data_IF_955076017330
#
_entry.id   IF_955076017330
#
_cell.length_a   1.000
_cell.length_b   1.000
_cell.length_c   1.000
_cell.angle_alpha   90.00
_cell.angle_beta   90.00
_cell.angle_gamma   90.00
#
_symmetry.space_group_name_H-M   'P 1'
#
loop_
_entity.id
_entity.type
_entity.pdbx_description
1 polymer ?
2 non-polymer ?
3 non-polymer ?
4 non-polymer ?
5 non-polymer ?
6 non-polymer ?
7 non-polymer ?
8 water ?
#
# COMPACT_ATOMS: atom_id res chain seq x y z
N UNK A 3 -5.61 3.13 31.64
CA UNK A 3 -6.36 3.21 30.39
C UNK A 3 -7.59 2.30 30.40
N UNK A 4 -8.74 2.84 29.95
CA UNK A 4 -9.99 2.09 29.90
C UNK A 4 -10.33 1.78 28.45
N UNK A 5 -10.45 0.49 28.14
CA UNK A 5 -10.74 0.13 26.77
C UNK A 5 -12.18 0.46 26.42
N UNK A 6 -12.47 0.59 25.14
CA UNK A 6 -13.80 1.03 24.69
C UNK A 6 -14.90 0.12 25.18
N UNK A 7 -16.06 0.73 25.43
CA UNK A 7 -17.24 0.02 25.90
C UNK A 7 -18.24 -0.28 24.78
N UNK A 8 -17.90 0.05 23.54
CA UNK A 8 -18.85 -0.11 22.45
C UNK A 8 -19.31 -1.56 22.32
N UNK A 9 -20.57 -1.76 21.94
CA UNK A 9 -21.15 -3.12 22.02
C UNK A 9 -20.45 -4.12 21.13
N UNK A 10 -19.88 -3.72 19.99
CA UNK A 10 -19.20 -4.68 19.13
C UNK A 10 -17.68 -4.59 19.23
N UNK A 11 -17.15 -3.83 20.20
CA UNK A 11 -15.70 -3.79 20.33
C UNK A 11 -15.13 -5.17 20.62
N UNK A 12 -15.76 -6.03 21.43
CA UNK A 12 -15.22 -7.39 21.63
C UNK A 12 -15.13 -8.18 20.34
N UNK A 13 -15.96 -7.87 19.35
CA UNK A 13 -15.90 -8.57 18.08
C UNK A 13 -14.81 -8.06 17.16
N UNK A 14 -14.16 -6.94 17.51
CA UNK A 14 -13.07 -6.39 16.71
C UNK A 14 -11.76 -7.07 17.12
N UNK A 15 -11.68 -8.34 16.75
CA UNK A 15 -10.62 -9.23 17.21
C UNK A 15 -9.24 -8.75 16.83
N UNK A 16 -9.12 -8.03 15.70
CA UNK A 16 -7.85 -7.51 15.18
C UNK A 16 -7.37 -6.30 15.96
N UNK A 17 -8.24 -5.71 16.79
CA UNK A 17 -7.87 -4.73 17.82
C UNK A 17 -7.93 -5.31 19.23
N UNK A 18 -9.05 -5.92 19.61
CA UNK A 18 -9.25 -6.25 21.02
C UNK A 18 -8.68 -7.61 21.42
N UNK A 19 -7.89 -8.24 20.57
CA UNK A 19 -7.39 -9.57 20.90
C UNK A 19 -6.49 -9.57 22.13
N UNK A 20 -6.57 -10.67 22.88
CA UNK A 20 -5.65 -10.95 23.98
C UNK A 20 -4.74 -12.13 23.65
N UNK A 21 -4.75 -12.58 22.40
CA UNK A 21 -4.02 -13.77 21.99
C UNK A 21 -2.76 -13.47 21.18
N UNK A 22 -2.42 -12.20 21.00
CA UNK A 22 -1.28 -11.72 20.22
C UNK A 22 -1.56 -11.82 18.72
N UNK A 23 -2.75 -12.21 18.29
CA UNK A 23 -3.13 -12.13 16.88
C UNK A 23 -3.94 -10.87 16.64
N UNK A 24 -3.25 -9.73 16.77
CA UNK A 24 -3.89 -8.44 16.56
C UNK A 24 -2.84 -7.40 16.17
N UNK A 25 -3.32 -6.19 15.90
CA UNK A 25 -2.51 -5.09 15.41
C UNK A 25 -1.87 -4.28 16.52
N UNK A 26 -1.99 -4.73 17.77
CA UNK A 26 -1.36 -4.07 18.92
C UNK A 26 -1.78 -2.60 19.02
N UNK A 27 -3.07 -2.35 18.81
CA UNK A 27 -3.61 -1.00 18.84
C UNK A 27 -3.88 -0.54 20.27
N UNK A 28 -4.32 -1.45 21.15
CA UNK A 28 -4.57 -1.06 22.53
C UNK A 28 -3.32 -0.45 23.17
N UNK A 29 -2.15 -0.98 22.81
CA UNK A 29 -0.89 -0.45 23.35
C UNK A 29 -0.66 0.99 22.93
N UNK A 30 -1.07 1.35 21.72
CA UNK A 30 -0.95 2.74 21.28
C UNK A 30 -1.94 3.62 22.02
N UNK A 31 -3.20 3.19 22.12
CA UNK A 31 -4.19 3.93 22.89
C UNK A 31 -3.69 4.19 24.31
N UNK A 32 -3.09 3.18 24.93
CA UNK A 32 -2.65 3.30 26.31
C UNK A 32 -1.45 4.22 26.47
N UNK A 33 -0.66 4.42 25.40
CA UNK A 33 0.38 5.44 25.39
C UNK A 33 -0.21 6.84 25.19
N UNK A 34 -1.52 6.96 24.97
CA UNK A 34 -2.18 8.23 24.83
C UNK A 34 -2.53 8.66 23.42
N UNK A 35 -2.36 7.79 22.42
CA UNK A 35 -2.52 8.15 21.01
C UNK A 35 -3.81 7.54 20.49
N UNK A 36 -4.71 8.41 20.02
CA UNK A 36 -6.01 8.01 19.52
C UNK A 36 -6.36 8.68 18.19
N UNK A 37 -5.46 9.48 17.63
CA UNK A 37 -5.69 10.17 16.37
C UNK A 37 -6.14 11.61 16.49
N UNK A 38 -6.21 12.15 17.71
CA UNK A 38 -6.63 13.54 17.88
C UNK A 38 -5.78 14.46 17.03
N UNK A 39 -6.44 15.34 16.29
CA UNK A 39 -5.78 16.32 15.44
C UNK A 39 -5.40 15.84 14.04
N UNK A 40 -5.60 14.57 13.74
CA UNK A 40 -5.23 13.99 12.45
C UNK A 40 -6.49 13.89 11.58
N UNK A 41 -6.31 14.07 10.28
CA UNK A 41 -7.40 14.13 9.31
C UNK A 41 -7.15 13.05 8.25
N UNK A 42 -8.12 12.16 8.07
CA UNK A 42 -8.04 11.07 7.10
C UNK A 42 -9.20 11.17 6.11
N UNK A 43 -8.94 10.86 4.84
CA UNK A 43 -9.99 10.83 3.82
C UNK A 43 -10.01 9.50 3.09
N UNK A 44 -11.23 8.95 2.94
CA UNK A 44 -11.47 7.69 2.24
C UNK A 44 -11.84 7.99 0.79
N UNK A 45 -11.02 7.52 -0.15
CA UNK A 45 -11.28 7.69 -1.58
C UNK A 45 -12.10 6.49 -2.05
N UNK A 46 -13.41 6.69 -2.25
CA UNK A 46 -14.28 5.55 -2.53
C UNK A 46 -15.63 5.98 -3.08
N UNK A 47 -16.71 5.29 -2.68
CA UNK A 47 -18.03 5.50 -3.27
C UNK A 47 -18.88 6.47 -2.47
N UNK A 48 -18.29 7.16 -1.49
CA UNK A 48 -19.00 8.11 -0.66
C UNK A 48 -18.94 7.73 0.82
N UNK A 49 -19.45 8.63 1.64
CA UNK A 49 -19.42 8.43 3.09
C UNK A 49 -20.73 8.93 3.70
N UNK A 50 -21.37 8.08 4.51
CA UNK A 50 -22.62 8.42 5.18
C UNK A 50 -22.27 9.31 6.37
N UNK A 51 -22.24 10.62 6.13
CA UNK A 51 -21.67 11.53 7.12
C UNK A 51 -22.54 11.65 8.35
N UNK A 52 -23.81 11.28 8.25
CA UNK A 52 -24.72 11.31 9.38
C UNK A 52 -24.82 9.96 10.10
N UNK A 53 -23.94 9.01 9.78
CA UNK A 53 -23.94 7.74 10.49
C UNK A 53 -23.73 7.98 11.98
N UNK A 54 -24.53 7.37 12.87
CA UNK A 54 -24.36 7.63 14.30
C UNK A 54 -22.96 7.34 14.83
N UNK A 55 -22.17 6.50 14.16
CA UNK A 55 -20.81 6.22 14.62
C UNK A 55 -19.76 7.01 13.85
N UNK A 56 -20.15 7.84 12.87
CA UNK A 56 -19.22 8.70 12.15
C UNK A 56 -19.43 10.19 12.39
N UNK A 57 -20.67 10.60 12.68
CA UNK A 57 -20.98 12.03 12.69
C UNK A 57 -20.07 12.82 13.63
N UNK A 58 -19.77 12.26 14.80
CA UNK A 58 -18.98 13.02 15.77
C UNK A 58 -17.56 13.31 15.33
N UNK A 59 -17.03 12.55 14.38
CA UNK A 59 -15.70 12.75 13.85
C UNK A 59 -15.71 13.28 12.41
N UNK A 60 -16.88 13.47 11.84
CA UNK A 60 -16.96 13.81 10.43
C UNK A 60 -16.39 15.20 10.17
N UNK A 61 -15.63 15.32 9.08
CA UNK A 61 -14.96 16.56 8.70
C UNK A 61 -15.31 16.91 7.27
N UNK A 62 -16.16 17.92 7.03
CA UNK A 62 -16.42 18.33 5.65
C UNK A 62 -15.18 18.76 4.88
N UNK A 63 -14.14 19.24 5.58
CA UNK A 63 -12.90 19.64 4.92
C UNK A 63 -12.06 18.48 4.43
N UNK A 64 -12.45 17.26 4.78
CA UNK A 64 -11.80 16.05 4.28
C UNK A 64 -12.63 15.36 3.22
N UNK A 65 -13.62 16.05 2.66
CA UNK A 65 -14.62 15.43 1.80
C UNK A 65 -14.90 16.24 0.54
N UNK A 66 -15.31 15.52 -0.50
CA UNK A 66 -15.80 16.13 -1.74
C UNK A 66 -16.50 15.06 -2.57
N UNK A 67 -17.31 15.51 -3.52
CA UNK A 67 -18.03 14.63 -4.43
C UNK A 67 -17.53 14.99 -5.83
N UNK A 68 -16.57 14.21 -6.35
CA UNK A 68 -16.03 14.48 -7.68
C UNK A 68 -16.82 13.77 -8.77
N UNK A 69 -17.79 12.93 -8.41
CA UNK A 69 -18.68 12.35 -9.42
C UNK A 69 -19.77 13.33 -9.84
N UNK A 70 -20.36 14.05 -8.88
CA UNK A 70 -21.41 15.03 -9.17
C UNK A 70 -20.93 16.46 -9.02
N UNK A 71 -19.66 16.68 -8.67
CA UNK A 71 -19.08 18.02 -8.59
C UNK A 71 -19.80 18.89 -7.55
N UNK A 72 -19.76 18.45 -6.30
CA UNK A 72 -20.29 19.21 -5.19
C UNK A 72 -19.53 18.81 -3.94
N UNK A 73 -19.73 19.50 -2.82
CA UNK A 73 -18.90 19.22 -1.64
C UNK A 73 -19.37 18.04 -0.80
N UNK A 74 -20.54 17.48 -1.09
CA UNK A 74 -21.23 16.58 -0.19
C UNK A 74 -21.07 15.15 -0.67
N UNK A 75 -20.32 14.29 0.05
CA UNK A 75 -20.03 12.94 -0.44
C UNK A 75 -21.05 11.88 -0.04
N UNK A 76 -22.25 12.30 0.34
CA UNK A 76 -23.25 11.34 0.77
C UNK A 76 -23.46 10.29 -0.32
N UNK A 77 -23.54 9.01 0.04
CA UNK A 77 -23.72 7.96 -0.97
C UNK A 77 -25.08 8.03 -1.64
N UNK A 78 -25.12 7.46 -2.85
CA UNK A 78 -26.37 7.23 -3.58
C UNK A 78 -26.98 5.92 -3.07
N UNK A 79 -28.16 6.01 -2.48
CA UNK A 79 -28.81 4.85 -1.89
C UNK A 79 -29.53 4.04 -2.97
N UNK A 80 -29.33 2.73 -2.95
CA UNK A 80 -29.94 1.83 -3.93
C UNK A 80 -30.42 0.56 -3.24
N UNK A 81 -31.26 -0.20 -3.95
CA UNK A 81 -31.82 -1.42 -3.40
C UNK A 81 -30.75 -2.44 -3.03
N UNK A 82 -29.65 -2.47 -3.76
CA UNK A 82 -28.60 -3.44 -3.48
C UNK A 82 -27.52 -2.89 -2.56
N UNK A 83 -27.67 -1.66 -2.08
CA UNK A 83 -26.69 -1.06 -1.18
C UNK A 83 -25.30 -1.06 -1.78
N UNK A 84 -25.23 -0.68 -3.05
CA UNK A 84 -23.99 -0.69 -3.81
C UNK A 84 -22.93 0.23 -3.21
N UNK A 85 -23.33 1.39 -2.77
CA UNK A 85 -22.39 2.45 -2.43
C UNK A 85 -22.13 2.51 -0.94
N UNK A 86 -21.86 1.36 -0.33
CA UNK A 86 -21.65 1.28 1.11
C UNK A 86 -20.18 1.21 1.48
N UNK A 87 -19.27 1.05 0.53
CA UNK A 87 -17.93 0.65 0.91
C UNK A 87 -17.18 1.77 1.61
N UNK A 88 -17.33 3.01 1.13
CA UNK A 88 -16.62 4.10 1.77
C UNK A 88 -17.03 4.28 3.22
N UNK A 89 -18.32 4.03 3.52
CA UNK A 89 -18.81 4.12 4.89
C UNK A 89 -18.20 3.03 5.76
N UNK A 90 -18.08 1.81 5.24
CA UNK A 90 -17.38 0.75 5.96
C UNK A 90 -15.94 1.14 6.26
N UNK A 91 -15.24 1.66 5.25
CA UNK A 91 -13.82 2.01 5.45
C UNK A 91 -13.67 3.16 6.44
N UNK A 92 -14.56 4.16 6.36
CA UNK A 92 -14.47 5.30 7.26
C UNK A 92 -14.53 4.87 8.71
N UNK A 93 -15.41 3.92 9.03
CA UNK A 93 -15.53 3.46 10.41
C UNK A 93 -14.33 2.66 10.87
N UNK A 94 -13.68 1.95 9.95
CA UNK A 94 -12.45 1.26 10.32
C UNK A 94 -11.42 2.23 10.85
N UNK A 95 -11.32 3.40 10.22
CA UNK A 95 -10.35 4.41 10.61
C UNK A 95 -10.79 5.12 11.89
N UNK A 96 -12.06 5.59 11.92
CA UNK A 96 -12.41 6.62 12.89
C UNK A 96 -13.83 6.53 13.41
N UNK A 97 -14.42 5.34 13.51
CA UNK A 97 -15.69 5.24 14.20
C UNK A 97 -15.55 5.72 15.65
N UNK A 98 -16.58 6.40 16.12
CA UNK A 98 -16.56 7.02 17.45
C UNK A 98 -16.54 5.95 18.52
N UNK A 99 -15.82 6.22 19.61
CA UNK A 99 -15.65 5.30 20.71
C UNK A 99 -16.54 5.69 21.90
N UNK A 100 -16.96 4.66 22.64
CA UNK A 100 -17.63 4.83 23.95
C UNK A 100 -18.97 5.55 23.81
N UNK A 101 -19.67 5.27 22.71
CA UNK A 101 -20.95 5.90 22.42
C UNK A 101 -22.09 4.89 22.24
N UNK A 102 -21.89 3.64 22.64
CA UNK A 102 -22.95 2.64 22.60
C UNK A 102 -23.36 2.18 21.22
N UNK A 103 -22.57 2.47 20.20
CA UNK A 103 -22.90 2.18 18.81
C UNK A 103 -21.76 1.39 18.17
N UNK A 104 -22.12 0.27 17.53
CA UNK A 104 -21.18 -0.57 16.78
C UNK A 104 -19.86 -0.75 17.52
N UNK A 105 -18.73 -0.51 16.85
CA UNK A 105 -17.44 -0.67 17.49
C UNK A 105 -16.67 0.62 17.54
N UNK A 106 -15.35 0.58 17.30
CA UNK A 106 -14.54 1.80 17.29
C UNK A 106 -13.60 1.79 16.09
N UNK A 107 -13.13 2.98 15.74
CA UNK A 107 -12.05 3.10 14.79
C UNK A 107 -10.69 2.87 15.43
N UNK A 108 -9.70 2.55 14.58
CA UNK A 108 -8.32 2.46 15.06
C UNK A 108 -7.90 3.79 15.68
N UNK A 109 -8.22 4.88 14.97
CA UNK A 109 -7.94 6.25 15.40
C UNK A 109 -9.26 6.93 15.74
N UNK A 110 -9.84 6.53 16.86
CA UNK A 110 -11.24 6.89 17.12
C UNK A 110 -11.42 8.35 17.53
N UNK A 111 -10.35 9.13 17.64
CA UNK A 111 -10.47 10.58 17.81
C UNK A 111 -9.99 11.37 16.61
N UNK A 112 -9.64 10.70 15.51
CA UNK A 112 -9.29 11.39 14.29
C UNK A 112 -10.54 11.97 13.63
N UNK A 113 -10.33 12.94 12.75
CA UNK A 113 -11.39 13.43 11.89
C UNK A 113 -11.38 12.65 10.58
N UNK A 114 -12.56 12.40 10.03
CA UNK A 114 -12.73 11.47 8.91
C UNK A 114 -13.64 12.11 7.86
N UNK A 115 -13.24 11.97 6.60
CA UNK A 115 -14.06 12.39 5.48
C UNK A 115 -13.96 11.38 4.36
N UNK A 116 -14.61 11.69 3.26
CA UNK A 116 -14.61 10.79 2.11
C UNK A 116 -14.73 11.57 0.82
N UNK A 117 -14.07 11.06 -0.22
CA UNK A 117 -14.25 11.56 -1.58
C UNK A 117 -15.15 10.56 -2.29
N UNK A 118 -16.31 11.03 -2.74
CA UNK A 118 -17.19 10.24 -3.60
C UNK A 118 -16.63 10.35 -5.01
N UNK A 119 -15.89 9.31 -5.43
CA UNK A 119 -15.25 9.29 -6.73
C UNK A 119 -15.51 8.03 -7.56
N UNK A 120 -15.95 6.93 -6.94
CA UNK A 120 -16.12 5.68 -7.67
C UNK A 120 -17.54 5.44 -8.17
N UNK A 121 -18.46 6.35 -7.90
CA UNK A 121 -19.85 6.16 -8.34
C UNK A 121 -20.11 7.00 -9.59
N UNK A 122 -19.41 6.60 -10.64
CA UNK A 122 -19.37 7.34 -11.89
C UNK A 122 -18.14 6.89 -12.67
N UNK A 123 -17.96 7.50 -13.83
CA UNK A 123 -16.81 7.18 -14.67
C UNK A 123 -15.53 7.70 -14.00
N UNK A 124 -14.57 6.82 -13.80
CA UNK A 124 -13.32 7.19 -13.14
C UNK A 124 -12.32 7.56 -14.24
N UNK A 125 -12.13 8.85 -14.44
CA UNK A 125 -11.19 9.37 -15.41
C UNK A 125 -9.92 9.81 -14.68
N UNK A 126 -8.89 10.13 -15.47
CA UNK A 126 -7.65 10.68 -14.91
C UNK A 126 -7.91 11.97 -14.14
N UNK A 127 -8.76 12.84 -14.67
CA UNK A 127 -9.09 14.09 -13.97
C UNK A 127 -9.80 13.80 -12.64
N UNK A 128 -10.72 12.84 -12.63
CA UNK A 128 -11.41 12.48 -11.39
C UNK A 128 -10.41 11.99 -10.36
N UNK A 129 -9.47 11.15 -10.78
CA UNK A 129 -8.46 10.63 -9.87
C UNK A 129 -7.61 11.77 -9.33
N UNK A 130 -7.18 12.66 -10.21
CA UNK A 130 -6.27 13.74 -9.80
C UNK A 130 -6.95 14.69 -8.83
N UNK A 131 -8.23 15.00 -9.06
CA UNK A 131 -8.95 15.91 -8.17
C UNK A 131 -9.23 15.26 -6.82
N UNK A 132 -9.25 13.93 -6.76
CA UNK A 132 -9.44 13.23 -5.50
C UNK A 132 -8.15 13.13 -4.70
N UNK A 133 -7.07 12.68 -5.36
CA UNK A 133 -5.77 12.60 -4.69
C UNK A 133 -5.31 13.95 -4.22
N UNK A 134 -5.67 15.01 -4.94
CA UNK A 134 -5.26 16.35 -4.60
C UNK A 134 -6.25 17.15 -3.78
N UNK A 135 -7.24 16.49 -3.18
CA UNK A 135 -8.22 17.21 -2.37
C UNK A 135 -7.55 17.80 -1.13
N UNK A 136 -7.71 19.12 -0.95
CA UNK A 136 -7.35 19.84 0.28
C UNK A 136 -6.08 19.30 0.93
N UNK A 137 -4.93 19.35 0.23
CA UNK A 137 -3.74 18.64 0.69
C UNK A 137 -3.01 19.30 1.85
N UNK A 138 -3.41 20.49 2.26
CA UNK A 138 -2.88 21.06 3.48
C UNK A 138 -3.84 20.99 4.63
N UNK A 139 -4.92 20.24 4.47
CA UNK A 139 -5.83 19.88 5.55
C UNK A 139 -5.85 18.38 5.81
N UNK A 140 -6.04 17.57 4.77
CA UNK A 140 -6.02 16.12 4.89
C UNK A 140 -4.57 15.66 5.05
N UNK A 141 -4.32 14.81 6.04
CA UNK A 141 -2.99 14.26 6.24
C UNK A 141 -2.79 12.94 5.51
N UNK A 142 -3.80 12.08 5.54
CA UNK A 142 -3.70 10.69 5.10
C UNK A 142 -4.88 10.40 4.19
N UNK A 143 -4.61 9.78 3.05
CA UNK A 143 -5.61 9.34 2.09
C UNK A 143 -5.60 7.81 2.06
N UNK A 144 -6.78 7.20 2.09
CA UNK A 144 -6.91 5.75 2.04
C UNK A 144 -7.66 5.36 0.78
N UNK A 145 -7.04 4.51 -0.04
CA UNK A 145 -7.65 4.06 -1.29
C UNK A 145 -7.56 2.54 -1.38
N UNK A 146 -8.71 1.90 -1.60
CA UNK A 146 -8.78 0.45 -1.53
C UNK A 146 -8.87 -0.22 -2.89
N UNK A 147 -8.74 0.53 -3.97
CA UNK A 147 -9.04 0.03 -5.31
C UNK A 147 -8.09 0.64 -6.33
N UNK A 148 -8.12 0.07 -7.53
CA UNK A 148 -7.32 0.54 -8.64
C UNK A 148 -7.83 -0.04 -9.95
N UNK A 149 -6.91 -0.29 -10.88
CA UNK A 149 -7.30 -0.96 -12.13
C UNK A 149 -7.87 -2.34 -11.85
N UNK A 150 -8.58 -2.86 -12.85
CA UNK A 150 -9.29 -4.12 -12.69
C UNK A 150 -8.38 -5.23 -12.19
N UNK A 151 -8.86 -5.97 -11.20
CA UNK A 151 -8.14 -7.11 -10.62
C UNK A 151 -8.48 -8.40 -11.38
N UNK A 152 -8.42 -8.34 -12.70
CA UNK A 152 -8.77 -9.49 -13.53
C UNK A 152 -7.57 -10.36 -13.88
N UNK A 153 -6.37 -9.99 -13.44
CA UNK A 153 -5.20 -10.77 -13.75
C UNK A 153 -4.72 -10.63 -15.17
N UNK A 154 -5.24 -9.65 -15.91
CA UNK A 154 -4.75 -9.41 -17.26
C UNK A 154 -4.52 -7.93 -17.57
N UNK A 155 -4.72 -7.04 -16.62
CA UNK A 155 -4.58 -5.61 -16.84
C UNK A 155 -3.21 -5.14 -16.36
N UNK A 156 -2.58 -4.28 -17.15
CA UNK A 156 -1.42 -3.49 -16.72
C UNK A 156 -1.83 -2.04 -16.87
N UNK A 157 -2.00 -1.32 -15.76
CA UNK A 157 -2.34 0.09 -15.86
C UNK A 157 -2.00 0.77 -14.53
N UNK A 158 -1.94 2.09 -14.60
CA UNK A 158 -1.58 2.91 -13.47
C UNK A 158 -2.06 4.32 -13.69
N UNK A 159 -1.65 5.23 -12.80
CA UNK A 159 -2.06 6.63 -12.93
C UNK A 159 -1.60 7.21 -14.26
N UNK A 160 -2.53 7.85 -14.95
CA UNK A 160 -2.24 8.65 -16.13
C UNK A 160 -1.66 9.98 -15.66
N UNK A 161 -1.54 10.95 -16.56
CA UNK A 161 -0.65 12.07 -16.29
C UNK A 161 -1.14 12.95 -15.14
N UNK A 162 -2.43 13.29 -15.11
CA UNK A 162 -2.91 14.17 -14.05
C UNK A 162 -2.79 13.51 -12.69
N UNK A 163 -3.11 12.23 -12.60
CA UNK A 163 -3.04 11.51 -11.34
C UNK A 163 -1.60 11.36 -10.89
N UNK A 164 -0.67 11.07 -11.81
CA UNK A 164 0.73 10.99 -11.40
C UNK A 164 1.23 12.35 -10.93
N UNK A 165 0.84 13.43 -11.62
CA UNK A 165 1.20 14.76 -11.16
C UNK A 165 0.63 15.02 -9.77
N UNK A 166 -0.57 14.49 -9.49
CA UNK A 166 -1.17 14.67 -8.18
C UNK A 166 -0.36 13.95 -7.11
N UNK A 167 0.14 12.75 -7.40
CA UNK A 167 1.02 12.08 -6.46
C UNK A 167 2.28 12.92 -6.21
N UNK A 168 2.92 13.44 -7.26
CA UNK A 168 4.17 14.16 -7.01
C UNK A 168 3.89 15.46 -6.27
N UNK A 169 2.83 16.18 -6.64
CA UNK A 169 2.50 17.40 -5.91
C UNK A 169 2.18 17.09 -4.45
N UNK A 170 1.49 15.96 -4.22
CA UNK A 170 1.10 15.62 -2.86
C UNK A 170 2.29 15.30 -1.98
N UNK A 171 3.20 14.45 -2.46
CA UNK A 171 4.33 14.11 -1.59
C UNK A 171 5.33 15.25 -1.49
N UNK A 172 5.35 16.16 -2.45
CA UNK A 172 6.33 17.26 -2.44
C UNK A 172 5.85 18.47 -1.66
N UNK A 173 4.66 18.96 -1.94
CA UNK A 173 4.15 20.18 -1.31
C UNK A 173 3.02 19.91 -0.32
N UNK A 174 2.38 18.74 -0.39
CA UNK A 174 1.31 18.43 0.54
C UNK A 174 1.78 18.43 1.98
N UNK A 175 0.80 18.62 2.88
CA UNK A 175 1.06 18.56 4.31
C UNK A 175 2.21 19.48 4.71
N UNK A 176 2.15 20.71 4.23
CA UNK A 176 3.17 21.70 4.57
C UNK A 176 4.55 21.32 4.13
N UNK A 177 4.68 20.54 3.06
CA UNK A 177 5.98 20.13 2.58
C UNK A 177 6.46 18.81 3.13
N UNK A 178 5.74 18.24 4.08
CA UNK A 178 6.10 16.93 4.61
C UNK A 178 5.62 15.79 3.73
N UNK A 179 4.61 16.04 2.91
CA UNK A 179 4.08 15.08 1.96
C UNK A 179 2.82 14.38 2.39
N UNK A 180 1.79 14.41 1.55
CA UNK A 180 0.61 13.57 1.73
C UNK A 180 1.02 12.11 1.92
N UNK A 181 0.32 11.42 2.81
CA UNK A 181 0.51 9.99 2.99
C UNK A 181 -0.63 9.27 2.29
N UNK A 182 -0.30 8.57 1.20
CA UNK A 182 -1.26 7.79 0.42
C UNK A 182 -1.14 6.33 0.81
N UNK A 183 -2.19 5.78 1.42
CA UNK A 183 -2.22 4.37 1.82
C UNK A 183 -3.06 3.61 0.80
N UNK A 184 -2.53 2.50 0.29
CA UNK A 184 -3.16 1.76 -0.80
C UNK A 184 -3.32 0.28 -0.46
N UNK A 185 -4.43 -0.30 -0.94
CA UNK A 185 -4.62 -1.74 -0.89
C UNK A 185 -3.93 -2.37 -2.09
N UNK A 186 -3.20 -3.47 -1.86
CA UNK A 186 -2.43 -4.06 -2.95
C UNK A 186 -3.28 -4.87 -3.93
N UNK A 187 -4.54 -5.15 -3.61
CA UNK A 187 -5.42 -5.76 -4.60
C UNK A 187 -6.21 -6.95 -4.12
N UNK A 188 -7.30 -7.27 -4.84
CA UNK A 188 -8.15 -8.42 -4.51
C UNK A 188 -8.12 -9.52 -5.60
N UNK A 189 -7.11 -9.51 -6.46
CA UNK A 189 -7.09 -10.40 -7.61
C UNK A 189 -6.48 -11.77 -7.44
N UNK A 190 -6.39 -12.27 -6.21
CA UNK A 190 -5.74 -13.55 -5.97
C UNK A 190 -6.30 -14.71 -6.77
N UNK A 191 -7.62 -14.80 -6.88
CA UNK A 191 -8.15 -15.99 -7.56
C UNK A 191 -7.95 -15.92 -9.07
N UNK A 192 -7.69 -14.74 -9.60
CA UNK A 192 -7.30 -14.55 -10.99
C UNK A 192 -5.78 -14.63 -11.19
N UNK A 193 -5.04 -15.00 -10.15
CA UNK A 193 -3.57 -15.07 -10.21
C UNK A 193 -2.97 -13.73 -10.61
N UNK A 194 -3.59 -12.64 -10.14
CA UNK A 194 -3.07 -11.31 -10.41
C UNK A 194 -1.77 -11.11 -9.63
N UNK A 195 -0.92 -10.23 -10.16
CA UNK A 195 0.44 -9.98 -9.66
C UNK A 195 0.55 -8.47 -9.53
N UNK A 196 0.63 -7.95 -8.31
CA UNK A 196 0.18 -6.57 -8.12
C UNK A 196 1.18 -5.47 -8.54
N UNK A 197 2.41 -5.79 -8.98
CA UNK A 197 3.19 -4.70 -9.58
C UNK A 197 2.60 -4.24 -10.91
N UNK A 198 1.63 -4.97 -11.47
CA UNK A 198 0.91 -4.55 -12.66
C UNK A 198 -0.15 -3.50 -12.37
N UNK A 199 -0.32 -3.12 -11.11
CA UNK A 199 -1.19 -2.04 -10.65
C UNK A 199 -0.28 -0.86 -10.29
N UNK A 200 -0.28 0.18 -11.13
CA UNK A 200 0.65 1.28 -10.96
C UNK A 200 0.38 2.15 -9.76
N UNK A 201 -0.79 2.00 -9.13
CA UNK A 201 -1.08 2.75 -7.92
C UNK A 201 -0.37 2.12 -6.73
N UNK A 202 -0.60 0.82 -6.51
CA UNK A 202 0.09 0.14 -5.42
C UNK A 202 1.59 -0.01 -5.72
N UNK A 203 1.97 -0.13 -7.00
CA UNK A 203 3.38 -0.24 -7.38
C UNK A 203 4.14 1.08 -7.23
N UNK A 204 3.46 2.19 -6.97
CA UNK A 204 4.12 3.48 -6.80
C UNK A 204 4.94 3.53 -5.52
N UNK A 205 6.06 4.26 -5.60
CA UNK A 205 6.81 4.54 -4.37
C UNK A 205 6.05 5.50 -3.48
N UNK A 206 5.10 6.28 -4.03
CA UNK A 206 4.41 7.33 -3.30
C UNK A 206 3.24 6.80 -2.50
N UNK A 207 2.89 5.54 -2.69
CA UNK A 207 1.83 4.90 -1.92
C UNK A 207 2.44 3.89 -0.97
N UNK A 208 1.86 3.82 0.21
CA UNK A 208 2.27 2.91 1.27
C UNK A 208 1.32 1.72 1.18
N UNK A 209 1.80 0.63 0.62
CA UNK A 209 0.93 -0.43 0.13
C UNK A 209 0.81 -1.59 1.11
N UNK A 210 -0.43 -2.09 1.24
CA UNK A 210 -0.84 -2.96 2.34
C UNK A 210 -1.56 -4.17 1.78
N UNK A 211 -1.19 -5.36 2.27
CA UNK A 211 -1.85 -6.62 1.95
C UNK A 211 -2.56 -7.17 3.20
N UNK A 212 -3.14 -8.37 3.06
CA UNK A 212 -3.99 -8.95 4.10
C UNK A 212 -3.47 -10.27 4.65
N UNK A 213 -3.86 -10.55 5.91
CA UNK A 213 -3.67 -11.85 6.54
C UNK A 213 -5.00 -12.28 7.14
N UNK A 214 -5.30 -13.58 7.07
CA UNK A 214 -6.52 -14.10 7.68
C UNK A 214 -6.32 -14.23 9.20
N UNK A 215 -7.43 -14.49 9.89
CA UNK A 215 -7.39 -14.57 11.36
C UNK A 215 -6.41 -15.64 11.82
N UNK A 216 -6.36 -16.78 11.13
CA UNK A 216 -5.46 -17.85 11.53
C UNK A 216 -4.04 -17.64 10.97
N UNK A 217 -3.76 -16.49 10.37
CA UNK A 217 -2.41 -16.17 9.95
C UNK A 217 -2.01 -16.64 8.56
N UNK A 218 -2.96 -16.78 7.65
CA UNK A 218 -2.70 -17.30 6.32
C UNK A 218 -2.93 -16.24 5.26
N UNK A 219 -2.44 -16.55 4.05
CA UNK A 219 -2.61 -15.69 2.89
C UNK A 219 -4.01 -15.91 2.35
N UNK A 220 -4.87 -14.90 2.37
CA UNK A 220 -6.26 -15.09 1.93
C UNK A 220 -6.36 -15.41 0.45
N UNK A 221 -7.48 -16.04 0.08
CA UNK A 221 -7.72 -16.39 -1.31
C UNK A 221 -7.56 -15.21 -2.26
N UNK A 222 -7.90 -13.99 -1.81
CA UNK A 222 -7.95 -12.82 -2.68
C UNK A 222 -6.63 -12.07 -2.77
N UNK A 223 -5.62 -12.47 -2.01
CA UNK A 223 -4.37 -11.72 -1.97
C UNK A 223 -3.59 -11.80 -3.27
N UNK A 224 -2.95 -10.69 -3.61
CA UNK A 224 -1.97 -10.59 -4.70
C UNK A 224 -0.59 -10.45 -4.09
N UNK A 225 0.35 -11.25 -4.57
CA UNK A 225 1.74 -11.12 -4.17
C UNK A 225 2.45 -10.15 -5.12
N UNK A 226 3.30 -9.30 -4.56
CA UNK A 226 4.22 -8.53 -5.40
C UNK A 226 5.28 -7.88 -4.51
N UNK A 227 6.35 -7.44 -5.16
CA UNK A 227 7.48 -6.85 -4.44
C UNK A 227 7.21 -5.43 -3.97
N UNK A 228 6.19 -4.74 -4.49
CA UNK A 228 5.94 -3.36 -4.11
C UNK A 228 5.24 -3.23 -2.75
N UNK A 229 4.63 -4.31 -2.25
CA UNK A 229 3.93 -4.23 -0.96
C UNK A 229 4.89 -3.98 0.18
N UNK A 230 4.42 -3.21 1.17
CA UNK A 230 5.26 -2.87 2.31
C UNK A 230 4.87 -3.55 3.61
N UNK A 231 3.58 -3.80 3.86
CA UNK A 231 3.19 -4.43 5.12
C UNK A 231 1.76 -4.97 5.01
N UNK A 232 1.23 -5.45 6.14
CA UNK A 232 0.01 -6.25 6.19
C UNK A 232 -0.86 -5.82 7.36
N UNK A 233 -2.17 -5.87 7.15
CA UNK A 233 -3.10 -5.88 8.27
C UNK A 233 -4.08 -7.04 8.12
N UNK A 234 -4.67 -7.43 9.24
CA UNK A 234 -5.66 -8.49 9.21
C UNK A 234 -6.89 -8.10 8.39
N UNK A 235 -7.48 -9.11 7.73
CA UNK A 235 -8.79 -8.98 7.11
C UNK A 235 -9.48 -10.34 7.11
N UNK A 236 -10.36 -10.57 6.13
CA UNK A 236 -11.19 -11.77 6.09
C UNK A 236 -10.44 -12.96 5.48
N UNK A 237 -11.04 -14.14 5.67
CA UNK A 237 -10.50 -15.39 5.15
C UNK A 237 -11.63 -16.36 4.84
N UNK A 238 -11.56 -17.58 5.39
CA UNK A 238 -12.56 -18.60 5.14
C UNK A 238 -13.74 -18.39 6.11
N UNK A 239 -14.71 -19.28 6.05
CA UNK A 239 -15.95 -19.01 6.79
C UNK A 239 -15.87 -19.41 8.25
N UNK A 240 -14.74 -19.99 8.68
CA UNK A 240 -14.47 -20.22 10.09
C UNK A 240 -13.67 -19.08 10.72
N UNK A 241 -13.21 -18.14 9.90
CA UNK A 241 -12.40 -17.02 10.34
C UNK A 241 -13.28 -15.77 10.40
N UNK A 242 -13.03 -14.93 11.40
CA UNK A 242 -13.82 -13.72 11.55
C UNK A 242 -13.40 -12.69 10.51
N UNK A 243 -14.21 -11.63 10.39
CA UNK A 243 -14.01 -10.60 9.37
C UNK A 243 -13.93 -9.24 10.01
N UNK A 244 -14.06 -8.17 9.23
CA UNK A 244 -13.90 -6.82 9.77
C UNK A 244 -15.28 -6.30 10.19
N UNK A 245 -15.32 -5.70 11.38
CA UNK A 245 -16.54 -5.19 12.01
C UNK A 245 -16.50 -3.67 11.97
N UNK A 246 -17.52 -3.05 11.40
CA UNK A 246 -17.45 -1.62 11.18
C UNK A 246 -18.83 -1.05 10.88
N UNK A 247 -18.86 0.27 10.65
CA UNK A 247 -20.05 1.00 10.25
C UNK A 247 -20.51 0.58 8.86
N UNK A 248 -21.83 0.58 8.66
CA UNK A 248 -22.40 0.21 7.36
C UNK A 248 -23.46 1.22 6.96
N UNK A 249 -23.71 1.27 5.65
CA UNK A 249 -24.71 2.15 5.07
C UNK A 249 -26.06 1.94 5.74
N UNK A 250 -26.84 3.03 5.80
CA UNK A 250 -28.16 3.07 6.43
C UNK A 250 -28.08 2.95 7.96
N UNK A 251 -27.02 3.53 8.53
CA UNK A 251 -26.88 3.72 9.98
C UNK A 251 -26.83 2.39 10.72
N UNK A 252 -26.21 1.41 10.07
CA UNK A 252 -26.12 0.05 10.55
C UNK A 252 -24.67 -0.30 10.90
N UNK A 253 -24.47 -1.55 11.31
CA UNK A 253 -23.19 -2.09 11.72
C UNK A 253 -23.01 -3.46 11.06
N UNK A 254 -21.86 -3.69 10.42
CA UNK A 254 -21.61 -4.92 9.72
C UNK A 254 -20.52 -5.69 10.43
N UNK A 255 -20.61 -7.02 10.39
CA UNK A 255 -19.55 -7.90 10.83
C UNK A 255 -18.88 -8.62 9.67
N UNK A 256 -19.16 -8.22 8.43
CA UNK A 256 -18.73 -8.99 7.26
C UNK A 256 -18.11 -8.10 6.18
N UNK A 257 -17.24 -7.19 6.60
CA UNK A 257 -16.40 -6.38 5.71
C UNK A 257 -15.11 -7.17 5.44
N UNK A 258 -14.70 -7.19 4.16
CA UNK A 258 -13.77 -8.21 3.68
C UNK A 258 -12.73 -7.65 2.73
N UNK A 259 -11.72 -8.49 2.44
CA UNK A 259 -10.78 -8.26 1.35
C UNK A 259 -9.61 -7.36 1.73
N UNK A 260 -8.66 -7.27 0.79
CA UNK A 260 -7.55 -6.33 0.97
C UNK A 260 -8.07 -4.90 1.03
N UNK A 261 -9.19 -4.64 0.38
CA UNK A 261 -9.85 -3.33 0.44
C UNK A 261 -10.36 -3.00 1.84
N UNK A 262 -10.42 -3.96 2.76
CA UNK A 262 -10.65 -3.64 4.16
C UNK A 262 -9.36 -3.49 4.95
N UNK A 263 -8.22 -3.90 4.39
CA UNK A 263 -6.95 -3.80 5.11
C UNK A 263 -6.36 -2.39 5.04
N UNK A 264 -6.47 -1.72 3.89
CA UNK A 264 -5.85 -0.40 3.78
C UNK A 264 -6.41 0.57 4.81
N UNK A 265 -7.71 0.62 5.06
CA UNK A 265 -8.19 1.57 6.09
C UNK A 265 -7.64 1.30 7.48
N UNK A 266 -7.46 0.03 7.86
CA UNK A 266 -6.89 -0.23 9.17
C UNK A 266 -5.47 0.32 9.25
N UNK A 267 -4.68 0.13 8.18
CA UNK A 267 -3.35 0.73 8.12
C UNK A 267 -3.43 2.26 8.21
N UNK A 268 -4.37 2.88 7.49
CA UNK A 268 -4.51 4.33 7.55
C UNK A 268 -4.77 4.79 8.98
N UNK A 269 -5.60 4.06 9.72
CA UNK A 269 -5.79 4.39 11.14
C UNK A 269 -4.52 4.28 11.95
N UNK A 270 -3.73 3.23 11.73
CA UNK A 270 -2.50 3.09 12.49
C UNK A 270 -1.53 4.22 12.15
N UNK A 271 -1.47 4.60 10.88
CA UNK A 271 -0.64 5.72 10.45
C UNK A 271 -1.13 7.02 11.09
N UNK A 272 -2.45 7.15 11.28
CA UNK A 272 -2.97 8.32 11.98
C UNK A 272 -2.48 8.38 13.44
N UNK A 273 -2.51 7.24 14.14
CA UNK A 273 -1.97 7.24 15.50
C UNK A 273 -0.51 7.66 15.50
N UNK A 274 0.25 7.16 14.53
CA UNK A 274 1.67 7.43 14.43
C UNK A 274 1.94 8.91 14.14
N UNK A 275 1.14 9.52 13.26
CA UNK A 275 1.31 10.94 13.00
C UNK A 275 1.03 11.77 14.24
N UNK A 276 -0.02 11.42 15.01
CA UNK A 276 -0.27 12.14 16.25
C UNK A 276 0.96 12.09 17.14
N UNK A 277 1.64 10.94 17.17
CA UNK A 277 2.83 10.80 18.01
C UNK A 277 3.99 11.65 17.51
N UNK A 278 4.03 11.99 16.23
CA UNK A 278 5.07 12.89 15.71
C UNK A 278 4.54 13.53 14.43
N UNK A 279 4.04 14.76 14.54
CA UNK A 279 3.40 15.41 13.40
C UNK A 279 4.38 15.84 12.33
N UNK A 280 5.68 15.76 12.62
CA UNK A 280 6.71 16.22 11.71
C UNK A 280 7.23 15.11 10.80
N UNK A 281 6.66 13.92 10.88
CA UNK A 281 7.10 12.81 10.03
C UNK A 281 6.80 13.11 8.57
N UNK A 282 7.76 12.82 7.70
CA UNK A 282 7.53 12.98 6.28
C UNK A 282 6.91 11.72 5.70
N UNK A 283 6.47 11.82 4.43
CA UNK A 283 5.91 10.66 3.76
C UNK A 283 6.91 9.50 3.69
N UNK A 284 8.21 9.81 3.56
CA UNK A 284 9.23 8.77 3.56
C UNK A 284 9.52 8.26 4.96
N UNK A 285 9.58 9.16 5.96
CA UNK A 285 9.71 8.72 7.34
C UNK A 285 8.68 7.65 7.66
N UNK A 286 7.43 7.87 7.24
CA UNK A 286 6.37 6.93 7.59
C UNK A 286 6.64 5.55 7.02
N UNK A 287 7.17 5.49 5.79
CA UNK A 287 7.49 4.18 5.21
C UNK A 287 8.65 3.51 5.96
N UNK A 288 9.66 4.30 6.37
CA UNK A 288 10.73 3.76 7.19
C UNK A 288 10.20 3.14 8.48
N UNK A 289 9.28 3.84 9.16
CA UNK A 289 8.74 3.31 10.42
C UNK A 289 8.04 1.97 10.19
N UNK A 290 7.29 1.86 9.09
CA UNK A 290 6.61 0.61 8.77
C UNK A 290 7.62 -0.50 8.53
N UNK A 291 8.67 -0.23 7.77
CA UNK A 291 9.68 -1.25 7.50
C UNK A 291 10.30 -1.74 8.80
N UNK A 292 10.65 -0.81 9.69
CA UNK A 292 11.38 -1.16 10.89
C UNK A 292 10.51 -1.86 11.94
N UNK A 293 9.21 -1.56 12.02
CA UNK A 293 8.41 -2.05 13.14
C UNK A 293 7.47 -3.21 12.80
N UNK A 294 7.27 -3.53 11.54
CA UNK A 294 6.29 -4.56 11.18
C UNK A 294 6.81 -5.95 11.54
N UNK A 295 5.89 -6.87 11.80
CA UNK A 295 6.22 -8.13 12.45
C UNK A 295 5.84 -9.34 11.61
N UNK A 296 6.80 -10.16 11.19
CA UNK A 296 6.45 -11.39 10.47
C UNK A 296 5.84 -12.47 11.32
N UNK A 297 6.05 -12.46 12.63
CA UNK A 297 5.79 -13.64 13.45
C UNK A 297 4.37 -14.14 13.25
N UNK A 298 4.22 -15.44 13.08
CA UNK A 298 2.93 -16.11 12.99
C UNK A 298 2.16 -15.77 11.71
N UNK A 299 2.78 -15.13 10.74
CA UNK A 299 2.21 -15.07 9.40
C UNK A 299 2.81 -16.19 8.56
N UNK A 300 1.96 -17.04 7.99
CA UNK A 300 2.40 -18.20 7.24
C UNK A 300 2.55 -17.87 5.75
N UNK A 301 3.75 -18.10 5.20
CA UNK A 301 3.99 -18.01 3.77
C UNK A 301 5.21 -18.86 3.44
N UNK A 302 5.28 -19.35 2.20
CA UNK A 302 6.42 -20.18 1.81
C UNK A 302 7.56 -19.37 1.21
N UNK A 303 7.47 -18.04 1.20
CA UNK A 303 8.48 -17.22 0.55
C UNK A 303 9.17 -16.25 1.50
N UNK A 304 9.09 -16.46 2.81
CA UNK A 304 9.81 -15.57 3.71
C UNK A 304 11.30 -15.68 3.44
N UNK A 305 11.95 -14.55 3.23
CA UNK A 305 13.37 -14.51 2.93
C UNK A 305 14.00 -13.39 3.73
N UNK A 306 15.21 -13.63 4.19
CA UNK A 306 15.97 -12.61 4.92
C UNK A 306 16.76 -11.79 3.93
N UNK A 307 16.57 -10.47 3.95
CA UNK A 307 17.24 -9.58 3.01
C UNK A 307 18.62 -9.20 3.54
N UNK A 308 19.28 -8.25 2.89
CA UNK A 308 20.68 -7.99 3.18
C UNK A 308 20.95 -7.30 4.49
N UNK A 309 19.92 -6.73 5.12
CA UNK A 309 20.08 -6.11 6.41
C UNK A 309 19.35 -6.90 7.50
N UNK A 310 19.03 -8.16 7.22
CA UNK A 310 18.56 -9.06 8.25
C UNK A 310 17.07 -9.04 8.51
N UNK A 311 16.30 -8.35 7.68
CA UNK A 311 14.85 -8.32 7.86
C UNK A 311 14.19 -9.39 7.00
N UNK A 312 13.18 -10.04 7.56
CA UNK A 312 12.38 -10.99 6.79
C UNK A 312 11.34 -10.24 5.96
N UNK A 313 11.16 -10.68 4.72
CA UNK A 313 10.24 -10.03 3.81
C UNK A 313 9.61 -11.08 2.91
N UNK A 314 8.32 -10.89 2.63
CA UNK A 314 7.51 -11.81 1.83
C UNK A 314 6.80 -11.00 0.77
N UNK A 315 6.57 -11.61 -0.38
CA UNK A 315 5.79 -10.91 -1.41
C UNK A 315 4.30 -10.88 -1.09
N UNK A 316 3.84 -11.72 -0.15
CA UNK A 316 2.45 -11.67 0.29
C UNK A 316 2.22 -10.63 1.37
N UNK A 317 3.24 -10.41 2.21
CA UNK A 317 3.07 -9.65 3.42
C UNK A 317 3.98 -8.45 3.56
N UNK A 318 4.91 -8.25 2.63
CA UNK A 318 5.93 -7.22 2.83
C UNK A 318 6.74 -7.57 4.07
N UNK A 319 6.93 -6.57 4.95
CA UNK A 319 7.70 -6.74 6.19
C UNK A 319 6.88 -7.34 7.32
N UNK A 320 5.60 -7.63 7.08
CA UNK A 320 4.78 -8.29 8.06
C UNK A 320 3.62 -7.47 8.58
N UNK A 321 3.05 -7.91 9.71
CA UNK A 321 1.92 -7.22 10.30
C UNK A 321 2.33 -5.85 10.83
N UNK A 322 1.47 -4.86 10.62
CA UNK A 322 1.64 -3.58 11.31
C UNK A 322 1.47 -3.80 12.82
N UNK A 323 2.24 -3.02 13.57
CA UNK A 323 2.31 -3.07 15.04
C UNK A 323 2.13 -1.62 15.50
N UNK A 324 0.92 -1.27 15.94
CA UNK A 324 0.65 0.13 16.21
C UNK A 324 1.41 0.63 17.42
N UNK A 325 1.50 -0.17 18.47
CA UNK A 325 2.27 0.24 19.64
C UNK A 325 3.72 0.52 19.30
N UNK A 326 4.32 -0.31 18.45
CA UNK A 326 5.71 -0.11 18.06
C UNK A 326 5.86 1.11 17.16
N UNK A 327 4.92 1.31 16.25
CA UNK A 327 4.94 2.49 15.38
C UNK A 327 4.94 3.78 16.20
N UNK A 328 4.01 3.91 17.16
CA UNK A 328 3.92 5.20 17.85
C UNK A 328 5.12 5.38 18.77
N UNK A 329 5.67 4.29 19.31
CA UNK A 329 6.84 4.39 20.18
C UNK A 329 8.06 4.87 19.40
N UNK A 330 8.29 4.28 18.23
CA UNK A 330 9.46 4.65 17.43
C UNK A 330 9.30 6.02 16.79
N UNK A 331 8.06 6.44 16.51
CA UNK A 331 7.85 7.75 15.91
C UNK A 331 8.32 8.89 16.80
N UNK A 332 8.21 8.72 18.12
CA UNK A 332 8.29 9.89 18.98
C UNK A 332 9.65 10.58 18.89
N UNK A 333 10.73 9.82 18.83
CA UNK A 333 12.07 10.40 18.75
C UNK A 333 12.73 10.15 17.41
N UNK A 334 11.93 9.87 16.38
CA UNK A 334 12.47 9.62 15.05
C UNK A 334 13.18 10.84 14.50
N UNK A 335 14.37 10.61 13.94
CA UNK A 335 15.12 11.65 13.26
C UNK A 335 14.75 11.65 11.78
N UNK A 336 14.33 12.81 11.27
CA UNK A 336 13.92 12.93 9.87
C UNK A 336 14.99 12.39 8.94
N UNK A 337 14.58 11.63 7.93
CA UNK A 337 15.56 11.09 7.00
C UNK A 337 16.11 12.21 6.12
N UNK A 338 17.28 11.95 5.56
CA UNK A 338 17.92 12.90 4.68
C UNK A 338 17.11 13.06 3.39
N UNK A 339 17.38 14.12 2.64
CA UNK A 339 16.64 14.32 1.37
C UNK A 339 16.81 13.12 0.44
N UNK A 340 15.76 12.86 -0.33
CA UNK A 340 15.72 11.70 -1.21
C UNK A 340 16.64 11.91 -2.42
N UNK A 341 17.54 10.95 -2.63
CA UNK A 341 18.39 10.88 -3.80
C UNK A 341 17.81 9.89 -4.80
N UNK A 342 18.18 10.07 -6.07
CA UNK A 342 17.70 9.23 -7.16
C UNK A 342 18.85 8.98 -8.11
N UNK A 343 19.25 7.71 -8.25
CA UNK A 343 20.37 7.33 -9.10
C UNK A 343 19.83 6.54 -10.30
N UNK A 344 20.03 7.08 -11.49
CA UNK A 344 19.52 6.53 -12.75
C UNK A 344 20.65 5.80 -13.45
N UNK A 345 20.44 4.53 -13.78
CA UNK A 345 21.44 3.71 -14.46
C UNK A 345 20.79 3.04 -15.67
N UNK A 346 21.15 3.49 -16.87
CA UNK A 346 20.75 2.83 -18.11
C UNK A 346 21.64 1.60 -18.31
N UNK A 347 21.03 0.41 -18.38
CA UNK A 347 21.80 -0.83 -18.21
C UNK A 347 22.25 -1.41 -19.56
N UNK A 348 21.37 -1.50 -20.55
CA UNK A 348 21.70 -2.26 -21.74
C UNK A 348 22.58 -1.48 -22.70
N UNK A 349 23.52 -2.17 -23.33
CA UNK A 349 24.26 -1.56 -24.43
C UNK A 349 23.66 -1.90 -25.79
N UNK A 350 22.75 -2.88 -25.85
CA UNK A 350 22.05 -3.27 -27.05
C UNK A 350 20.75 -3.96 -26.64
N UNK A 351 19.75 -3.99 -27.51
CA UNK A 351 18.55 -4.80 -27.23
C UNK A 351 18.90 -6.27 -27.12
N UNK A 352 18.13 -7.00 -26.30
CA UNK A 352 18.39 -8.39 -26.00
C UNK A 352 17.19 -9.25 -26.33
N UNK A 353 17.41 -10.30 -27.11
CA UNK A 353 16.37 -11.28 -27.36
C UNK A 353 16.00 -11.98 -26.07
N UNK A 354 14.70 -12.17 -25.84
CA UNK A 354 14.24 -12.85 -24.62
C UNK A 354 14.17 -14.35 -24.83
N UNK A 355 13.50 -14.80 -25.88
CA UNK A 355 13.40 -16.24 -26.09
C UNK A 355 12.81 -16.94 -24.87
N UNK A 356 13.41 -18.09 -24.53
CA UNK A 356 12.98 -18.89 -23.38
C UNK A 356 13.43 -18.28 -22.06
N UNK A 357 14.57 -17.61 -22.05
CA UNK A 357 15.14 -17.08 -20.82
C UNK A 357 16.19 -16.05 -21.18
N UNK A 358 16.23 -14.97 -20.39
CA UNK A 358 17.22 -13.91 -20.53
C UNK A 358 17.69 -13.54 -19.14
N UNK A 359 19.01 -13.45 -18.97
CA UNK A 359 19.61 -12.90 -17.77
C UNK A 359 20.47 -11.69 -18.17
N UNK A 360 20.29 -10.59 -17.45
CA UNK A 360 21.10 -9.39 -17.62
C UNK A 360 21.80 -9.11 -16.30
N UNK A 361 23.13 -9.11 -16.32
CA UNK A 361 23.93 -8.77 -15.15
C UNK A 361 24.56 -7.40 -15.37
N UNK A 362 24.61 -6.60 -14.31
CA UNK A 362 25.35 -5.34 -14.41
C UNK A 362 25.86 -4.94 -13.04
N UNK A 363 27.13 -4.58 -12.98
CA UNK A 363 27.74 -4.08 -11.75
C UNK A 363 27.73 -2.55 -11.79
N UNK A 364 27.16 -1.94 -10.74
CA UNK A 364 26.94 -0.51 -10.70
C UNK A 364 27.62 0.08 -9.47
N UNK A 365 27.96 1.36 -9.55
CA UNK A 365 28.50 2.07 -8.39
C UNK A 365 27.46 2.92 -7.68
N UNK A 366 26.23 2.94 -8.16
CA UNK A 366 25.13 3.69 -7.51
C UNK A 366 25.50 5.17 -7.36
N UNK A 367 26.01 5.74 -8.45
CA UNK A 367 26.23 7.19 -8.58
C UNK A 367 27.34 7.68 -7.64
N UNK A 368 28.35 6.83 -7.45
CA UNK A 368 29.54 7.20 -6.70
C UNK A 368 30.11 8.51 -7.18
N UNK A 369 30.45 9.38 -6.23
CA UNK A 369 31.03 10.67 -6.54
C UNK A 369 30.04 11.75 -6.88
N UNK A 370 28.76 11.44 -6.91
CA UNK A 370 27.71 12.37 -7.30
C UNK A 370 26.81 12.73 -6.12
N UNK A 371 26.08 13.83 -6.20
CA UNK A 371 25.13 14.14 -5.11
C UNK A 371 24.00 13.14 -5.00
N UNK A 372 23.78 12.27 -6.00
CA UNK A 372 22.79 11.21 -5.88
C UNK A 372 23.40 9.85 -5.53
N UNK A 373 24.63 9.84 -5.03
CA UNK A 373 25.21 8.62 -4.49
C UNK A 373 24.31 8.03 -3.42
N UNK A 374 23.96 6.75 -3.56
CA UNK A 374 23.08 6.06 -2.62
C UNK A 374 23.84 4.89 -2.02
N UNK A 375 24.02 4.92 -0.69
CA UNK A 375 24.52 3.77 0.04
C UNK A 375 23.44 3.09 0.88
N UNK A 376 22.27 3.72 1.00
CA UNK A 376 21.16 3.22 1.82
C UNK A 376 19.92 3.28 0.94
N UNK A 377 19.54 2.13 0.37
CA UNK A 377 18.42 2.10 -0.55
C UNK A 377 17.08 2.25 0.17
N UNK A 378 16.14 2.88 -0.52
CA UNK A 378 14.73 2.81 -0.13
C UNK A 378 14.06 1.91 -1.18
N UNK A 379 13.29 2.51 -2.08
CA UNK A 379 12.72 1.77 -3.20
C UNK A 379 13.74 1.58 -4.31
N UNK A 380 13.59 0.48 -5.06
CA UNK A 380 14.29 0.30 -6.33
C UNK A 380 13.30 -0.06 -7.42
N UNK A 381 13.55 0.42 -8.63
CA UNK A 381 12.75 0.07 -9.79
C UNK A 381 13.61 -0.51 -10.89
N UNK A 382 13.07 -1.51 -11.59
CA UNK A 382 13.56 -1.90 -12.90
C UNK A 382 12.52 -1.41 -13.91
N UNK A 383 12.85 -0.35 -14.64
CA UNK A 383 11.94 0.21 -15.64
C UNK A 383 12.22 -0.48 -16.96
N UNK A 384 11.30 -1.35 -17.39
CA UNK A 384 11.53 -2.20 -18.53
C UNK A 384 10.63 -1.83 -19.71
N UNK A 385 11.22 -1.86 -20.89
CA UNK A 385 10.53 -1.77 -22.15
C UNK A 385 10.84 -3.04 -22.92
N UNK A 386 9.81 -3.82 -23.23
CA UNK A 386 9.99 -5.10 -23.92
C UNK A 386 8.74 -5.43 -24.73
N UNK A 387 8.95 -6.19 -25.79
CA UNK A 387 7.90 -6.84 -26.57
C UNK A 387 7.87 -8.32 -26.21
N UNK A 388 6.68 -8.90 -26.24
CA UNK A 388 6.53 -10.34 -26.06
C UNK A 388 5.18 -10.74 -26.67
N UNK A 389 5.10 -11.97 -27.15
CA UNK A 389 3.88 -12.39 -27.84
C UNK A 389 2.75 -12.73 -26.88
N UNK A 390 3.05 -13.20 -25.66
CA UNK A 390 2.01 -13.44 -24.65
C UNK A 390 2.55 -13.04 -23.28
N UNK A 391 2.10 -11.88 -22.81
CA UNK A 391 2.74 -11.23 -21.67
C UNK A 391 2.68 -12.07 -20.40
N UNK A 392 1.56 -12.75 -20.16
CA UNK A 392 1.38 -13.46 -18.90
C UNK A 392 2.22 -14.71 -18.77
N UNK A 393 2.89 -15.15 -19.84
CA UNK A 393 3.81 -16.26 -19.71
C UNK A 393 5.14 -15.83 -19.10
N UNK A 394 5.38 -14.52 -18.98
CA UNK A 394 6.63 -14.04 -18.41
C UNK A 394 6.62 -14.04 -16.89
N UNK A 395 7.77 -14.45 -16.32
CA UNK A 395 8.09 -14.15 -14.93
C UNK A 395 9.42 -13.39 -14.91
N UNK A 396 9.51 -12.39 -14.03
CA UNK A 396 10.66 -11.49 -13.98
C UNK A 396 11.13 -11.37 -12.54
N UNK A 397 12.44 -11.54 -12.33
CA UNK A 397 13.04 -11.38 -11.02
C UNK A 397 14.21 -10.41 -11.08
N UNK A 398 14.46 -9.75 -9.96
CA UNK A 398 15.58 -8.82 -9.82
C UNK A 398 16.32 -9.16 -8.54
N UNK A 399 17.62 -9.42 -8.65
CA UNK A 399 18.46 -9.80 -7.51
C UNK A 399 19.40 -8.64 -7.20
N UNK A 400 19.41 -8.19 -5.94
CA UNK A 400 20.27 -7.10 -5.50
C UNK A 400 21.68 -7.60 -5.21
N UNK A 401 22.64 -6.68 -5.10
CA UNK A 401 24.01 -7.09 -4.73
C UNK A 401 24.08 -7.88 -3.46
N UNK A 402 23.17 -7.62 -2.50
CA UNK A 402 23.14 -8.35 -1.25
C UNK A 402 22.45 -9.71 -1.37
N UNK A 403 22.00 -10.08 -2.56
CA UNK A 403 21.43 -11.40 -2.80
C UNK A 403 19.94 -11.52 -2.62
N UNK A 404 19.24 -10.41 -2.46
CA UNK A 404 17.80 -10.42 -2.24
C UNK A 404 17.09 -10.54 -3.57
N UNK A 405 16.38 -11.65 -3.75
CA UNK A 405 15.61 -11.93 -4.96
C UNK A 405 14.22 -11.30 -4.81
N UNK A 406 13.95 -10.29 -5.63
CA UNK A 406 12.63 -9.70 -5.72
C UNK A 406 11.93 -10.24 -6.95
N UNK A 407 10.72 -10.77 -6.76
CA UNK A 407 9.86 -11.07 -7.89
C UNK A 407 9.24 -9.77 -8.38
N UNK A 408 9.58 -9.36 -9.60
CA UNK A 408 8.97 -8.19 -10.20
C UNK A 408 7.65 -8.51 -10.90
N UNK A 409 7.52 -9.73 -11.41
CA UNK A 409 6.33 -10.16 -12.13
C UNK A 409 6.25 -11.67 -12.03
N UNK A 410 5.11 -12.18 -11.58
CA UNK A 410 4.85 -13.61 -11.65
C UNK A 410 4.01 -13.90 -12.88
N UNK A 411 4.04 -15.16 -13.33
CA UNK A 411 3.20 -15.56 -14.45
C UNK A 411 1.74 -15.24 -14.14
N UNK A 412 1.04 -14.71 -15.14
CA UNK A 412 -0.38 -14.37 -15.05
C UNK A 412 -1.10 -15.13 -16.15
N UNK A 413 -1.72 -16.28 -15.83
CA UNK A 413 -2.24 -17.14 -16.91
C UNK A 413 -3.30 -16.47 -17.77
N UNK A 414 -4.05 -15.50 -17.25
CA UNK A 414 -5.09 -14.87 -18.04
C UNK A 414 -4.59 -13.76 -18.95
N UNK A 415 -3.34 -13.32 -18.79
CA UNK A 415 -2.84 -12.14 -19.51
C UNK A 415 -2.32 -12.58 -20.87
N UNK A 416 -3.19 -12.50 -21.87
CA UNK A 416 -2.86 -12.89 -23.24
C UNK A 416 -2.29 -11.74 -24.06
N UNK A 417 -2.05 -10.58 -23.45
CA UNK A 417 -1.71 -9.40 -24.22
C UNK A 417 -0.42 -9.60 -25.02
N UNK A 418 -0.43 -9.08 -26.25
CA UNK A 418 0.77 -9.00 -27.08
C UNK A 418 1.39 -7.60 -27.04
N UNK A 419 1.00 -6.78 -26.06
CA UNK A 419 1.48 -5.40 -26.02
C UNK A 419 2.70 -5.17 -25.15
N UNK A 420 3.18 -6.18 -24.43
CA UNK A 420 4.42 -6.09 -23.68
C UNK A 420 4.36 -5.03 -22.59
N UNK A 421 5.53 -4.48 -22.25
CA UNK A 421 5.66 -3.47 -21.20
C UNK A 421 6.33 -2.24 -21.79
N UNK A 422 5.73 -1.08 -21.58
CA UNK A 422 6.25 0.16 -22.17
C UNK A 422 6.78 1.04 -21.04
N UNK A 423 8.09 0.92 -20.78
CA UNK A 423 8.76 1.61 -19.68
C UNK A 423 7.98 1.44 -18.38
N UNK A 424 7.64 0.18 -18.06
CA UNK A 424 6.90 -0.12 -16.84
C UNK A 424 7.88 -0.19 -15.67
N UNK A 425 7.62 0.58 -14.62
CA UNK A 425 8.55 0.74 -13.49
C UNK A 425 8.26 -0.23 -12.35
N UNK A 426 8.61 -1.51 -12.59
CA UNK A 426 8.44 -2.55 -11.57
C UNK A 426 9.21 -2.15 -10.32
N UNK A 427 8.55 -2.19 -9.15
CA UNK A 427 9.16 -1.65 -7.95
C UNK A 427 9.28 -2.70 -6.85
N UNK A 428 10.41 -2.68 -6.15
CA UNK A 428 10.58 -3.54 -4.98
C UNK A 428 10.96 -2.74 -3.74
N UNK A 429 10.36 -3.13 -2.61
CA UNK A 429 10.70 -2.64 -1.28
C UNK A 429 11.61 -3.58 -0.51
N UNK A 430 11.94 -4.74 -1.10
CA UNK A 430 12.57 -5.81 -0.33
C UNK A 430 14.06 -5.58 -0.07
N UNK A 431 14.67 -4.59 -0.72
CA UNK A 431 16.07 -4.26 -0.50
C UNK A 431 16.25 -2.97 0.29
N UNK A 432 15.18 -2.50 0.94
CA UNK A 432 15.23 -1.33 1.82
C UNK A 432 16.38 -1.43 2.81
N UNK A 433 17.18 -0.37 2.88
CA UNK A 433 18.35 -0.16 3.73
C UNK A 433 19.60 -0.94 3.26
N UNK A 434 19.52 -1.73 2.20
CA UNK A 434 20.71 -2.32 1.62
C UNK A 434 21.55 -1.27 0.90
N UNK A 435 22.84 -1.56 0.76
CA UNK A 435 23.74 -0.79 -0.10
C UNK A 435 23.58 -1.30 -1.53
N UNK A 436 23.16 -0.48 -2.49
CA UNK A 436 22.88 -0.99 -3.84
C UNK A 436 24.07 -1.01 -4.78
N UNK A 437 25.27 -0.70 -4.31
CA UNK A 437 26.46 -0.85 -5.12
C UNK A 437 26.77 -2.33 -5.32
N UNK A 438 27.24 -2.67 -6.51
CA UNK A 438 27.53 -4.06 -6.82
C UNK A 438 26.75 -4.62 -7.98
N UNK A 439 26.68 -5.94 -8.06
CA UNK A 439 26.03 -6.60 -9.19
C UNK A 439 24.54 -6.77 -8.96
N UNK A 440 23.75 -6.24 -9.88
CA UNK A 440 22.33 -6.53 -10.00
C UNK A 440 22.10 -7.54 -11.13
N UNK A 441 21.13 -8.42 -10.94
CA UNK A 441 20.79 -9.42 -11.95
C UNK A 441 19.30 -9.35 -12.27
N UNK A 442 18.97 -9.16 -13.54
CA UNK A 442 17.59 -9.23 -14.01
C UNK A 442 17.39 -10.55 -14.73
N UNK A 443 16.33 -11.26 -14.36
CA UNK A 443 15.95 -12.53 -14.95
C UNK A 443 14.58 -12.38 -15.59
N UNK A 444 14.47 -12.75 -16.87
CA UNK A 444 13.19 -12.82 -17.57
C UNK A 444 13.03 -14.23 -18.11
N UNK A 445 11.95 -14.90 -17.75
CA UNK A 445 11.78 -16.30 -18.13
C UNK A 445 10.40 -16.54 -18.73
N UNK A 446 10.39 -17.37 -19.76
CA UNK A 446 9.15 -17.91 -20.33
C UNK A 446 8.73 -19.10 -19.49
N UNK A 447 7.64 -18.95 -18.70
CA UNK A 447 7.20 -20.04 -17.84
C UNK A 447 6.36 -21.09 -18.55
N UNK A 448 6.02 -20.88 -19.80
CA UNK A 448 5.23 -21.84 -20.56
C UNK A 448 6.16 -22.72 -21.40
N UNK A 449 5.58 -23.80 -21.93
CA UNK A 449 6.29 -24.65 -22.89
C UNK A 449 6.18 -24.13 -24.31
N UNK A 450 5.39 -23.08 -24.54
CA UNK A 450 5.24 -22.53 -25.88
C UNK A 450 6.53 -21.85 -26.33
N UNK A 451 6.71 -21.82 -27.65
CA UNK A 451 7.83 -21.13 -28.27
C UNK A 451 7.51 -19.63 -28.40
N UNK A 452 7.53 -18.96 -27.25
CA UNK A 452 7.27 -17.53 -27.18
C UNK A 452 8.52 -16.74 -27.57
N UNK A 453 8.32 -15.45 -27.86
CA UNK A 453 9.39 -14.64 -28.44
C UNK A 453 9.17 -13.15 -28.16
N UNK A 454 10.28 -12.42 -28.10
CA UNK A 454 10.25 -10.98 -27.94
C UNK A 454 11.64 -10.47 -27.61
N UNK A 455 11.68 -9.18 -27.27
CA UNK A 455 12.94 -8.42 -27.16
C UNK A 455 12.84 -7.42 -26.02
N UNK A 456 13.87 -7.39 -25.17
CA UNK A 456 14.04 -6.34 -24.16
C UNK A 456 14.85 -5.21 -24.77
N UNK A 457 14.25 -4.03 -24.89
CA UNK A 457 14.92 -2.91 -25.55
C UNK A 457 15.43 -1.85 -24.59
N UNK A 458 14.94 -1.81 -23.35
CA UNK A 458 15.44 -0.84 -22.36
C UNK A 458 15.26 -1.43 -20.97
N UNK A 459 16.29 -1.27 -20.15
CA UNK A 459 16.28 -1.64 -18.73
C UNK A 459 16.96 -0.47 -18.01
N UNK A 460 16.18 0.34 -17.31
CA UNK A 460 16.71 1.40 -16.45
C UNK A 460 16.60 0.92 -15.01
N UNK A 461 17.73 0.84 -14.31
CA UNK A 461 17.69 0.62 -12.87
C UNK A 461 17.64 1.97 -12.19
N UNK A 462 16.58 2.22 -11.42
CA UNK A 462 16.40 3.48 -10.72
C UNK A 462 16.45 3.18 -9.24
N UNK A 463 17.42 3.80 -8.56
CA UNK A 463 17.62 3.63 -7.13
C UNK A 463 17.20 4.91 -6.42
N UNK A 464 16.42 4.77 -5.36
CA UNK A 464 16.10 5.86 -4.46
C UNK A 464 16.68 5.58 -3.10
N UNK A 465 17.07 6.64 -2.39
CA UNK A 465 17.54 6.45 -1.02
C UNK A 465 18.44 7.60 -0.59
N UNK A 466 19.34 7.28 0.35
CA UNK A 466 20.19 8.29 0.96
C UNK A 466 21.61 7.73 1.10
N UNK A 467 22.46 8.50 1.77
CA UNK A 467 23.83 8.06 2.04
C UNK A 467 24.19 8.28 3.50
N UNK A 468 23.23 8.21 4.41
CA UNK A 468 23.53 8.42 5.82
C UNK A 468 22.42 7.84 6.68
N UNK A 469 22.77 7.50 7.92
CA UNK A 469 21.80 7.17 8.95
C UNK A 469 21.50 5.71 9.18
N UNK A 470 22.29 4.79 8.66
CA UNK A 470 21.93 3.38 8.75
C UNK A 470 22.03 2.84 10.17
N UNK A 471 21.19 1.85 10.45
CA UNK A 471 21.20 1.06 11.68
C UNK A 471 22.03 -0.20 11.48
N UNK A 472 22.53 -0.75 12.59
CA UNK A 472 23.17 -2.07 12.52
C UNK A 472 22.16 -3.08 11.97
N UNK A 473 22.55 -3.98 11.06
CA UNK A 473 21.57 -4.96 10.54
C UNK A 473 20.89 -5.76 11.64
N UNK A 474 19.67 -6.23 11.34
CA UNK A 474 18.82 -6.91 12.30
C UNK A 474 19.31 -8.30 12.69
#
# INVERSE_FOLDING_TARGET
>A
DVYQEPTDPKFPQQWYLSGVTQRDLNVKAAWAQGYTGHGIVVSILDDGIEKNHPDLAGNYDPGASFDVNDQDPDPQPRYTQMNDNRHGTRCAGEVAAVANNGVCGVGVAYNARIGGVRMLDGEVTDAVEARSLGLNPNHIHIYSASWGPEDDGKTVDGPARLAEEAFFRGVSQGRGGLGSIFVWASGNGGREHDSCNCDGYTNSIYTLSISSATQFGNVPWYSEACSSTLATTYSSGNQNEKQIVTTDLRQKCTESHTGTSASAPLAAGIIALTLEANKNLTWRDMQHLVVQTSKPAHLNANDWATNGVGRKVSHSYGYGLLDAGAMVALAQNWTTVAPQRKCIIDILTEPKDIGKRLEVRKTVTACLGEPNHITRLEHAQARLTLSYNRRGDLAIHLVSPMGTRSTLLAARPHDYSADGFNDWAFMTTHSWDEDPSGEWVLEIENTSEANNYGTLTKFTLVLYGTASGSLVPRGSHHHH
#
